data_IF_932943382097
#
_entry.id   IF_932943382097
#
_cell.length_a   1.000
_cell.length_b   1.000
_cell.length_c   1.000
_cell.angle_alpha   90.00
_cell.angle_beta   90.00
_cell.angle_gamma   90.00
#
_symmetry.space_group_name_H-M   'P 1'
#
loop_
_entity.id
_entity.type
_entity.pdbx_description
1 polymer ?
#
# COMPACT_ATOMS: atom_id res chain seq x y z
N UNK A 1 4.82 25.17 -2.57
CA UNK A 1 3.69 25.26 -3.19
C UNK A 1 2.23 25.88 -2.34
N UNK A 2 1.77 25.02 -1.75
CA UNK A 2 0.38 25.22 -1.27
C UNK A 2 0.70 25.45 0.44
N UNK A 3 1.44 26.11 0.82
CA UNK A 3 1.51 26.76 2.45
C UNK A 3 0.70 27.07 2.82
N UNK A 4 -0.38 27.98 1.93
CA UNK A 4 -1.70 29.22 2.82
C UNK A 4 -2.96 28.41 3.08
N UNK A 5 -2.96 27.20 2.51
CA UNK A 5 -3.73 25.97 2.90
C UNK A 5 -4.13 25.75 4.38
N UNK A 6 -2.30 26.02 5.11
CA UNK A 6 -2.56 25.47 6.36
C UNK A 6 -2.77 26.56 7.31
N UNK A 7 -3.35 27.81 7.12
CA UNK A 7 -3.48 28.89 7.75
C UNK A 7 -3.92 28.37 9.00
N UNK A 8 -3.72 29.00 10.39
CA UNK A 8 -2.76 29.82 10.57
C UNK A 8 -1.35 28.56 11.18
N UNK A 9 -1.24 27.53 10.40
CA UNK A 9 0.06 27.17 10.72
C UNK A 9 0.80 26.14 9.61
N UNK A 10 1.13 28.00 8.91
CA UNK A 10 1.47 27.59 7.51
C UNK A 10 3.45 27.60 8.23
N UNK A 11 4.01 28.06 9.34
CA UNK A 11 5.12 28.28 9.37
C UNK A 11 5.39 26.27 9.63
N UNK A 12 4.19 25.86 10.36
CA UNK A 12 5.02 24.47 10.62
C UNK A 12 4.81 23.38 9.27
N UNK A 13 3.59 23.94 8.11
CA UNK A 13 4.49 23.17 7.21
C UNK A 13 5.29 23.35 6.58
N UNK A 14 5.81 24.63 6.21
CA UNK A 14 7.16 25.37 5.85
C UNK A 14 8.31 24.11 6.66
N UNK A 15 8.27 24.36 7.97
CA UNK A 15 9.13 23.89 9.16
C UNK A 15 9.81 22.61 8.83
N UNK A 16 8.61 21.25 8.45
CA UNK A 16 8.17 20.02 8.34
C UNK A 16 8.88 20.22 6.73
N UNK A 17 8.18 20.50 5.92
CA UNK A 17 8.95 20.35 4.26
C UNK A 17 10.13 20.78 4.33
N UNK A 18 11.07 21.66 5.21
CA UNK A 18 12.88 22.29 5.23
C UNK A 18 12.96 20.30 6.00
N UNK A 19 12.20 20.41 6.76
CA UNK A 19 13.14 19.23 7.38
C UNK A 19 12.98 17.89 6.78
N UNK A 20 11.96 17.42 6.45
CA UNK A 20 11.96 16.20 5.31
C UNK A 20 12.92 16.33 4.19
N UNK A 21 13.12 17.39 3.51
CA UNK A 21 14.18 17.61 2.76
C UNK A 21 15.48 16.94 2.76
N UNK A 22 15.35 17.68 4.07
CA UNK A 22 17.09 17.54 4.49
C UNK A 22 17.41 16.69 5.49
N UNK A 23 16.53 15.90 6.28
CA UNK A 23 16.82 14.56 6.98
C UNK A 23 15.83 13.63 6.32
N UNK A 24 15.57 13.69 5.46
CA UNK A 24 14.68 12.26 5.02
C UNK A 24 13.87 11.31 5.97
N UNK A 25 13.55 11.98 6.89
CA UNK A 25 13.10 10.97 7.69
C UNK A 25 11.89 9.95 7.68
N UNK A 26 11.52 8.94 8.12
CA UNK A 26 10.71 7.75 7.80
C UNK A 26 9.71 8.15 8.32
N UNK A 27 8.83 8.53 7.32
CA UNK A 27 7.29 9.39 8.08
C UNK A 27 6.52 7.81 7.65
N UNK A 28 5.39 7.35 8.14
CA UNK A 28 4.14 6.56 8.29
C UNK A 28 2.65 7.57 8.03
N UNK A 29 1.69 7.05 7.54
CA UNK A 29 0.67 8.13 7.47
C UNK A 29 -0.48 7.29 8.27
N UNK A 30 -1.04 7.48 9.20
CA UNK A 30 -2.26 6.70 9.87
C UNK A 30 -3.15 7.63 10.06
N UNK A 31 -4.61 7.35 9.12
CA UNK A 31 -5.50 7.88 8.17
C UNK A 31 -6.73 7.28 8.38
N UNK A 32 -6.97 5.78 8.24
CA UNK A 32 -8.24 5.81 8.11
C UNK A 32 -8.42 5.26 9.71
N UNK A 33 -9.82 5.54 10.46
CA UNK A 33 -10.31 4.92 11.40
C UNK A 33 -10.73 3.75 11.52
N UNK A 34 -10.71 3.22 12.50
CA UNK A 34 -10.94 1.97 13.04
C UNK A 34 -12.44 1.42 12.60
N UNK A 35 -12.55 0.36 11.72
CA UNK A 35 -13.99 -0.10 11.72
C UNK A 35 -14.28 -0.80 12.33
N UNK A 36 -14.89 0.22 13.57
CA UNK A 36 -15.99 0.01 14.38
C UNK A 36 -17.52 0.90 14.30
N UNK A 37 -18.76 0.67 14.32
CA UNK A 37 -19.79 0.87 14.24
C UNK A 37 -19.84 1.89 13.00
N UNK A 38 -19.61 1.32 11.93
CA UNK A 38 -19.69 1.56 10.88
C UNK A 38 -21.13 1.94 10.28
N UNK A 39 -22.21 1.15 10.67
CA UNK A 39 -23.51 1.92 11.24
C UNK A 39 -23.61 3.49 11.73
N UNK A 40 -22.76 3.61 12.32
CA UNK A 40 -23.14 5.42 13.20
C UNK A 40 -22.12 6.02 12.67
N UNK A 41 -22.61 7.34 12.94
CA UNK A 41 -21.38 8.46 12.70
C UNK A 41 -20.27 8.72 13.81
N UNK A 42 -19.33 9.02 13.18
CA UNK A 42 -17.92 8.61 13.69
C UNK A 42 -18.02 10.42 15.08
N UNK A 43 -18.96 10.50 15.24
CA UNK A 43 -19.21 11.46 16.64
C UNK A 43 -19.82 10.79 17.76
N UNK A 44 -20.84 9.67 17.15
CA UNK A 44 -21.04 8.93 18.12
C UNK A 44 -20.07 7.68 18.52
N UNK A 45 -19.44 7.70 18.08
CA UNK A 45 -18.24 6.66 18.23
C UNK A 45 -17.10 6.99 18.95
N UNK A 46 -17.21 7.93 19.81
CA UNK A 46 -16.28 9.34 19.40
C UNK A 46 -14.99 8.48 20.62
N UNK A 47 -15.25 7.50 21.47
CA UNK A 47 -14.04 7.05 22.07
C UNK A 47 -13.36 6.17 21.22
N UNK A 48 -13.64 5.54 20.01
CA UNK A 48 -12.64 4.93 19.81
C UNK A 48 -11.82 5.98 18.53
N UNK A 49 -12.40 7.19 17.91
CA UNK A 49 -11.52 7.98 17.00
C UNK A 49 -10.76 8.43 17.37
N UNK A 50 -9.68 9.15 16.75
CA UNK A 50 -8.87 9.78 16.90
C UNK A 50 -9.36 11.47 17.31
N UNK A 51 -9.30 11.62 19.10
CA UNK A 51 -9.84 13.41 18.61
C UNK A 51 -9.27 14.55 19.76
N UNK A 52 -9.42 15.14 20.00
CA UNK A 52 -8.54 16.51 21.02
C UNK A 52 -9.73 16.02 22.28
N UNK A 53 -8.96 15.71 23.32
CA UNK A 53 -9.96 15.92 24.66
C UNK A 53 -9.55 17.10 25.16
N UNK A 54 -8.23 17.71 24.94
CA UNK A 54 -8.36 18.95 25.86
C UNK A 54 -7.39 19.86 25.12
N UNK A 55 -7.41 21.05 24.70
CA UNK A 55 -6.47 22.37 24.23
C UNK A 55 -5.53 22.85 25.49
N UNK A 56 -4.31 23.27 25.15
CA UNK A 56 -3.71 23.37 26.41
C UNK A 56 -2.46 24.60 25.58
N UNK A 57 -2.02 25.25 26.64
CA UNK A 57 -1.04 26.58 26.11
C UNK A 57 0.28 25.47 25.45
N UNK A 58 0.41 24.52 25.70
CA UNK A 58 1.69 23.82 24.69
C UNK A 58 1.14 22.91 23.82
N UNK A 59 0.10 22.92 23.75
CA UNK A 59 -0.20 21.86 22.01
C UNK A 59 -2.10 21.48 22.56
N UNK A 60 -2.26 20.15 21.92
CA UNK A 60 -3.43 19.41 22.18
C UNK A 60 -3.44 18.15 22.72
N UNK A 61 -4.23 17.82 23.54
CA UNK A 61 -4.13 16.28 24.10
C UNK A 61 -4.72 15.33 23.72
N UNK A 62 -4.42 14.36 23.12
CA UNK A 62 -5.32 13.32 21.99
C UNK A 62 -5.52 12.32 22.33
N UNK A 63 -6.46 11.85 22.09
CA UNK A 63 -6.74 10.34 22.87
C UNK A 63 -7.62 9.67 21.25
N UNK A 64 -7.68 8.46 21.31
CA UNK A 64 -8.13 6.99 20.09
C UNK A 64 -7.54 6.54 19.54
N UNK A 65 -7.34 5.98 18.60
CA UNK A 65 -6.76 4.91 17.50
C UNK A 65 -7.16 5.10 16.09
N UNK A 66 -5.96 4.95 14.75
CA UNK A 66 -6.07 4.70 13.84
C UNK A 66 -5.74 3.32 13.68
N UNK A 67 -6.07 2.68 12.09
CA UNK A 67 -6.30 1.22 12.40
C UNK A 67 -4.82 1.16 11.02
N UNK A 68 -3.89 -0.02 10.66
CA UNK A 68 -3.07 -0.28 9.90
C UNK A 68 -2.21 0.61 9.68
N UNK A 69 -1.66 1.54 10.64
CA UNK A 69 -0.44 2.36 10.16
C UNK A 69 0.82 1.55 10.14
N UNK A 70 0.26 0.58 8.78
CA UNK A 70 1.83 0.52 8.08
C UNK A 70 3.33 0.71 8.12
N UNK A 71 3.91 -0.22 8.74
CA UNK A 71 5.55 0.09 8.68
C UNK A 71 5.68 0.77 9.95
N UNK A 72 4.47 1.52 10.63
CA UNK A 72 5.00 2.53 11.68
C UNK A 72 5.21 2.45 13.14
N UNK A 73 5.85 0.68 13.34
CA UNK A 73 6.70 0.18 13.93
C UNK A 73 8.57 0.79 14.07
N UNK A 74 8.85 1.06 12.77
CA UNK A 74 9.70 1.46 12.32
C UNK A 74 10.01 2.90 11.82
N UNK A 75 9.12 3.71 11.82
CA UNK A 75 9.16 5.12 11.55
C UNK A 75 9.29 5.79 12.63
N UNK A 76 10.07 6.64 11.88
CA UNK A 76 10.87 8.45 12.70
C UNK A 76 9.38 9.05 13.29
N UNK A 77 8.05 9.73 12.74
CA UNK A 77 7.23 10.21 12.81
C UNK A 77 6.12 9.32 12.02
N UNK A 78 4.75 9.04 12.47
CA UNK A 78 3.07 9.10 12.64
C UNK A 78 2.64 10.58 12.08
N UNK A 79 2.38 10.33 10.74
CA UNK A 79 1.52 11.49 10.09
C UNK A 79 0.11 11.24 10.11
N UNK A 80 -0.55 11.94 11.44
CA UNK A 80 -2.07 12.12 11.55
C UNK A 80 -2.97 12.51 10.77
N UNK A 81 -4.18 11.86 10.29
CA UNK A 81 -4.65 12.93 9.17
C UNK A 81 -6.53 11.87 9.28
N UNK A 82 -7.30 12.36 8.08
CA UNK A 82 -8.01 12.05 8.24
C UNK A 82 -8.67 11.81 6.84
N UNK A 83 -9.39 10.48 6.22
CA UNK A 83 -9.78 9.85 4.63
C UNK A 83 -10.72 9.04 5.45
N UNK A 84 -11.96 9.85 4.61
CA UNK A 84 -12.96 8.15 5.33
C UNK A 84 -14.19 8.49 4.34
N UNK A 85 -14.96 7.36 4.10
CA UNK A 85 -16.55 7.69 3.93
C UNK A 85 -17.27 8.60 4.52
N UNK A 86 -17.11 8.56 5.80
CA UNK A 86 -18.16 10.01 6.46
C UNK A 86 -16.88 10.78 6.88
N UNK A 87 -17.43 12.24 6.29
CA UNK A 87 -16.50 13.46 6.73
C UNK A 87 -16.55 13.73 8.30
N UNK A 88 -15.63 14.36 8.37
CA UNK A 88 -15.69 15.15 9.77
C UNK A 88 -16.66 16.26 10.39
N UNK A 89 -17.08 15.96 11.31
CA UNK A 89 -18.32 16.84 11.27
C UNK A 89 -18.11 17.85 12.90
N UNK A 90 -17.08 17.22 13.74
CA UNK A 90 -16.70 17.89 14.72
C UNK A 90 -15.36 18.27 14.92
N UNK A 91 -15.29 19.74 15.77
CA UNK A 91 -13.81 20.60 15.79
C UNK A 91 -12.57 19.57 16.39
N UNK A 92 -13.40 18.75 17.66
CA UNK A 92 -12.70 18.05 18.10
C UNK A 92 -11.74 16.79 17.09
N UNK A 93 -12.45 16.22 16.28
CA UNK A 93 -12.12 15.10 14.98
C UNK A 93 -10.89 16.00 13.85
N UNK A 94 -11.21 17.30 14.00
CA UNK A 94 -10.45 17.89 12.96
C UNK A 94 -9.71 18.53 12.77
N UNK A 95 -8.40 16.89 13.12
CA UNK A 95 -6.72 17.44 13.74
C UNK A 95 -6.06 17.05 12.56
N UNK A 96 -5.19 17.80 12.00
CA UNK A 96 -3.85 16.61 11.31
C UNK A 96 -2.98 17.45 11.93
N UNK A 97 -1.69 16.63 11.91
CA UNK A 97 -0.78 16.70 12.78
C UNK A 97 0.23 15.44 12.57
N UNK A 98 1.43 15.93 13.09
CA UNK A 98 2.73 14.82 12.98
C UNK A 98 3.15 14.78 14.57
N UNK A 99 3.27 13.30 14.73
CA UNK A 99 3.96 12.86 16.03
C UNK A 99 5.09 12.22 16.42
N UNK A 100 5.95 12.38 16.41
CA UNK A 100 7.30 11.21 16.91
C UNK A 100 6.96 9.93 17.47
N UNK A 101 7.19 8.82 16.54
CA UNK A 101 7.05 7.61 17.19
C UNK A 101 7.00 7.55 18.49
N UNK A 102 7.89 7.80 19.02
CA UNK A 102 8.26 7.58 20.78
C UNK A 102 7.71 8.54 21.48
N UNK A 103 6.79 9.22 21.31
CA UNK A 103 6.11 10.42 22.21
C UNK A 103 5.39 9.53 23.36
N UNK A 104 5.26 10.28 24.62
CA UNK A 104 4.77 9.29 25.64
C UNK A 104 3.31 9.24 25.75
N UNK A 105 2.76 8.03 25.49
CA UNK A 105 1.12 7.56 25.32
C UNK A 105 0.80 6.79 23.89
N UNK A 106 1.98 7.15 23.17
CA UNK A 106 1.62 6.33 22.01
C UNK A 106 1.94 5.10 22.00
N UNK A 107 1.17 3.82 21.34
CA UNK A 107 1.45 2.61 21.59
C UNK A 107 1.04 2.17 20.03
N UNK A 108 1.34 0.84 20.10
CA UNK A 108 1.62 0.00 18.83
C UNK A 108 0.71 -1.25 19.38
N UNK A 109 -0.56 -2.10 18.76
CA UNK A 109 -0.62 -3.39 19.09
C UNK A 109 0.01 -3.62 17.59
N UNK A 110 0.77 -4.82 17.32
CA UNK A 110 1.39 -5.22 16.34
C UNK A 110 0.33 -6.40 15.90
N UNK A 111 0.00 -6.32 14.56
CA UNK A 111 -0.72 -7.63 13.93
C UNK A 111 0.36 -8.98 14.33
N UNK A 112 0.09 -10.04 13.93
CA UNK A 112 0.61 -11.64 13.74
C UNK A 112 2.27 -10.93 12.76
N UNK A 113 3.21 -11.47 13.30
CA UNK A 113 4.53 -10.74 12.36
C UNK A 113 5.01 -12.19 11.75
N UNK A 114 5.13 -11.93 10.43
CA UNK A 114 5.22 -12.79 9.07
C UNK A 114 6.48 -13.00 9.16
N UNK A 115 7.41 -11.67 9.33
CA UNK A 115 8.65 -12.33 9.81
C UNK A 115 8.91 -12.89 10.85
N UNK A 116 8.53 -12.94 11.82
CA UNK A 116 9.42 -13.54 13.63
C UNK A 116 8.55 -15.36 12.84
N UNK A 117 7.56 -15.77 12.66
CA UNK A 117 7.21 -16.30 12.27
C UNK A 117 8.44 -17.52 10.58
N UNK A 118 8.24 -16.66 10.26
CA UNK A 118 9.49 -17.28 9.11
C UNK A 118 10.69 -17.19 9.83
N UNK A 119 11.34 -16.58 10.41
CA UNK A 119 12.91 -16.44 11.55
C UNK A 119 12.65 -17.85 12.18
N UNK A 120 11.44 -17.94 13.06
CA UNK A 120 11.48 -19.20 14.20
C UNK A 120 11.18 -20.51 13.60
N UNK A 121 10.14 -20.74 12.61
CA UNK A 121 9.61 -21.60 12.25
C UNK A 121 9.91 -22.19 10.65
N UNK A 122 11.03 -21.26 9.76
CA UNK A 122 11.92 -21.55 8.77
C UNK A 122 12.87 -20.81 8.64
N UNK A 123 13.30 -20.42 7.42
CA UNK A 123 14.15 -19.71 6.77
C UNK A 123 14.65 -19.21 6.18
N UNK A 124 15.19 -17.83 5.69
CA UNK A 124 15.54 -17.09 4.28
C UNK A 124 15.45 -17.83 3.06
N UNK A 125 15.49 -19.08 2.83
CA UNK A 125 15.65 -20.25 1.73
C UNK A 125 13.77 -20.67 1.97
N UNK A 126 13.34 -21.11 2.63
CA UNK A 126 12.27 -21.33 2.66
C UNK A 126 11.13 -19.80 2.92
N UNK A 127 11.53 -18.88 3.20
CA UNK A 127 10.80 -18.03 3.17
C UNK A 127 11.31 -16.18 2.78
N UNK A 128 11.76 -16.73 1.52
CA UNK A 128 12.39 -15.61 1.28
C UNK A 128 11.99 -13.89 1.12
N UNK A 129 10.78 -13.76 1.42
CA UNK A 129 9.96 -12.40 1.45
C UNK A 129 9.82 -12.31 2.55
N UNK A 130 8.80 -13.06 3.06
CA UNK A 130 8.18 -12.73 4.79
C UNK A 130 9.32 -12.37 6.00
N UNK A 131 10.37 -13.65 5.86
CA UNK A 131 11.84 -13.05 6.23
C UNK A 131 12.30 -11.97 6.35
N UNK A 132 11.93 -10.86 5.74
CA UNK A 132 12.86 -9.13 5.25
C UNK A 132 12.27 -8.55 4.84
N UNK A 133 10.53 -8.46 4.37
CA UNK A 133 10.31 -7.50 4.00
C UNK A 133 8.76 -7.07 4.07
N UNK A 134 8.39 -7.87 5.59
CA UNK A 134 6.91 -8.05 6.50
C UNK A 134 7.26 -6.37 6.88
N UNK A 135 5.97 -5.85 6.31
CA UNK A 135 5.51 -4.43 7.03
C UNK A 135 4.14 -4.75 7.95
N UNK A 136 4.65 -5.05 9.40
CA UNK A 136 3.75 -4.85 10.11
C UNK A 136 2.60 -3.96 10.15
N UNK A 137 1.18 -4.40 10.24
CA UNK A 137 -0.17 -3.56 9.98
C UNK A 137 -0.41 -3.01 11.69
N UNK A 138 0.27 -2.61 12.43
CA UNK A 138 0.06 -2.17 13.66
C UNK A 138 -1.28 -1.54 14.30
N UNK A 139 -2.27 -1.84 14.58
CA UNK A 139 -3.20 -0.51 15.54
C UNK A 139 -2.33 0.97 15.96
N UNK A 140 -2.65 2.01 15.94
CA UNK A 140 -1.63 2.65 15.84
C UNK A 140 -3.17 3.68 17.18
N UNK A 141 -2.21 3.56 18.53
CA UNK A 141 -3.42 4.00 20.12
C UNK A 141 -2.44 5.60 20.13
N UNK A 142 -3.47 6.38 20.49
CA UNK A 142 -3.03 7.90 21.54
C UNK A 142 -3.10 7.31 22.74
N UNK A 143 -3.23 7.35 23.84
CA UNK A 143 -3.26 7.56 25.18
C UNK A 143 -2.89 8.77 25.69
N UNK A 144 -4.10 9.63 25.80
CA UNK A 144 -3.27 11.25 25.76
C UNK A 144 -2.52 12.00 25.82
N UNK A 145 -1.81 11.62 24.14
CA UNK A 145 -0.51 12.39 23.50
C UNK A 145 -0.71 13.75 23.64
N UNK A 146 0.48 14.55 24.30
CA UNK A 146 0.31 15.89 23.56
C UNK A 146 1.41 16.29 22.45
N UNK A 147 0.53 16.85 21.61
CA UNK A 147 1.11 17.35 20.39
C UNK A 147 1.40 18.70 20.27
N UNK A 148 2.09 18.76 20.65
CA UNK A 148 2.61 20.44 20.21
C UNK A 148 2.02 21.65 19.54
N UNK A 149 1.78 22.41 19.62
CA UNK A 149 1.33 23.38 18.18
C UNK A 149 2.35 23.02 17.22
N UNK A 150 3.71 23.26 17.05
CA UNK A 150 4.63 23.11 16.33
C UNK A 150 4.13 22.41 15.42
N UNK A 151 3.57 20.69 15.47
CA UNK A 151 3.44 19.95 14.69
C UNK A 151 2.32 19.58 13.99
N UNK A 152 1.43 20.46 14.30
CA UNK A 152 -0.01 20.95 13.78
C UNK A 152 -0.32 21.31 12.84
N UNK A 153 -1.09 21.05 11.26
CA UNK A 153 -1.36 21.24 10.67
C UNK A 153 -2.98 21.88 10.02
N UNK A 154 -3.77 21.24 10.35
CA UNK A 154 -5.06 21.38 10.92
C UNK A 154 -5.52 21.54 11.86
N UNK A 155 -6.35 22.31 12.35
CA UNK A 155 -7.22 21.89 13.67
C UNK A 155 -8.12 22.89 13.77
N UNK A 156 -9.33 21.94 14.24
CA UNK A 156 -11.00 22.86 14.21
C UNK A 156 -11.52 23.12 12.94
N UNK A 157 -10.56 23.46 12.26
CA UNK A 157 -11.64 23.93 10.48
C UNK A 157 -11.85 22.48 10.41
N UNK A 158 -13.58 21.84 9.99
CA UNK A 158 -13.69 20.76 9.72
C UNK A 158 -14.10 20.86 8.42
N UNK A 159 -14.17 22.10 7.69
CA UNK A 159 -13.87 22.11 6.03
C UNK A 159 -12.42 21.67 5.55
N UNK A 160 -11.51 22.66 5.73
CA UNK A 160 -9.93 22.39 5.47
C UNK A 160 -10.11 20.21 6.29
N UNK A 161 -10.08 20.18 6.41
CA UNK A 161 -9.54 18.87 6.94
C UNK A 161 -10.41 18.07 6.66
N UNK A 162 -11.72 18.08 6.04
CA UNK A 162 -12.51 17.68 5.01
C UNK A 162 -11.60 17.54 3.82
N UNK A 163 -11.02 18.32 2.99
CA UNK A 163 -10.55 18.81 2.03
C UNK A 163 -9.11 18.79 1.68
N UNK A 164 -8.46 18.41 2.88
CA UNK A 164 -7.31 18.42 3.04
C UNK A 164 -6.67 17.42 2.36
N UNK A 165 -7.11 16.47 1.80
CA UNK A 165 -5.99 15.33 0.36
C UNK A 165 -6.57 15.65 -1.02
N UNK A 166 -7.87 16.46 -0.93
CA UNK A 166 -7.62 16.72 -2.45
C UNK A 166 -7.26 18.06 -2.80
N UNK A 167 -7.08 19.07 -1.64
CA UNK A 167 -6.34 20.33 -2.10
C UNK A 167 -4.61 20.57 -1.67
N UNK A 168 -4.54 19.59 -1.21
CA UNK A 168 -2.86 19.48 -0.47
C UNK A 168 -1.65 18.98 -1.88
N UNK A 169 -2.42 18.56 -3.01
CA UNK A 169 -1.60 17.78 -3.84
C UNK A 169 -0.70 15.98 -3.11
N UNK A 170 -1.36 15.94 -2.22
CA UNK A 170 -0.72 14.74 -1.88
C UNK A 170 -1.32 13.37 -2.52
N UNK A 171 -2.91 13.17 -2.83
CA UNK A 171 -3.01 12.22 -3.92
C UNK A 171 -2.56 12.23 -5.06
N UNK A 172 -2.33 13.10 -5.71
CA UNK A 172 -1.55 12.47 -7.08
C UNK A 172 -0.25 12.28 -6.73
N UNK A 173 0.41 12.48 -6.09
CA UNK A 173 1.85 12.02 -5.98
C UNK A 173 1.68 10.89 -5.14
N UNK A 174 1.15 10.17 -4.53
CA UNK A 174 0.83 9.10 -3.57
C UNK A 174 0.40 7.94 -4.46
N UNK A 175 -0.36 8.58 -5.99
CA UNK A 175 -1.29 7.45 -6.58
C UNK A 175 -0.28 6.88 -8.04
N UNK A 176 1.16 7.94 -7.92
CA UNK A 176 2.58 7.52 -8.60
C UNK A 176 3.12 7.25 -7.98
N UNK A 177 3.67 7.35 -6.89
CA UNK A 177 4.35 6.20 -6.07
C UNK A 177 3.45 4.32 -6.08
N UNK A 178 2.60 4.45 -5.44
CA UNK A 178 2.01 3.48 -5.46
C UNK A 178 2.02 2.64 -6.76
N UNK A 179 1.56 3.26 -8.20
CA UNK A 179 1.75 2.84 -9.48
C UNK A 179 2.99 1.89 -10.01
N UNK A 180 3.89 2.83 -9.86
CA UNK A 180 5.24 2.77 -9.80
C UNK A 180 5.69 1.74 -9.19
N UNK A 181 5.31 1.30 -8.35
CA UNK A 181 5.93 0.12 -7.15
C UNK A 181 5.02 -1.16 -7.44
N UNK A 182 4.32 -1.12 -7.61
CA UNK A 182 3.21 -2.68 -8.37
C UNK A 182 3.70 -2.77 -9.70
N UNK A 183 4.02 -1.45 -10.14
CA UNK A 183 4.76 -1.98 -11.86
C UNK A 183 6.02 -2.80 -11.33
N UNK A 184 7.02 -2.63 -11.01
CA UNK A 184 8.22 -2.68 -9.86
C UNK A 184 7.93 -4.56 -9.71
N UNK A 185 7.02 -4.57 -8.76
CA UNK A 185 6.60 -5.61 -8.26
C UNK A 185 5.92 -6.77 -9.45
N UNK A 186 5.48 -6.17 -10.46
CA UNK A 186 4.92 -7.21 -11.49
C UNK A 186 6.46 -7.68 -12.33
N UNK A 187 7.32 -6.24 -12.19
CA UNK A 187 8.25 -6.64 -12.85
C UNK A 187 9.13 -8.28 -12.53
N UNK A 188 9.06 -8.39 -11.12
CA UNK A 188 9.92 -9.30 -10.71
C UNK A 188 8.93 -10.71 -10.60
N UNK A 189 7.20 -10.30 -10.27
CA UNK A 189 6.19 -11.76 -10.13
C UNK A 189 6.57 -12.32 -11.86
N UNK A 190 6.36 -11.49 -12.77
CA UNK A 190 6.73 -11.92 -13.99
C UNK A 190 8.11 -12.80 -14.52
N UNK A 191 8.52 -12.26 -13.65
CA UNK A 191 10.24 -13.35 -13.99
C UNK A 191 10.34 -14.51 -13.31
N UNK A 192 9.45 -14.43 -11.93
CA UNK A 192 9.51 -15.42 -11.33
C UNK A 192 8.56 -16.63 -11.89
N UNK A 193 7.39 -16.10 -12.72
CA UNK A 193 6.35 -17.20 -13.51
C UNK A 193 7.17 -17.56 -14.99
N UNK A 194 8.17 -17.01 -15.46
CA UNK A 194 8.56 -17.23 -16.22
C UNK A 194 9.70 -18.67 -15.85
N UNK A 195 10.68 -18.51 -15.25
CA UNK A 195 11.20 -19.15 -14.94
C UNK A 195 10.76 -20.77 -14.29
N UNK A 196 9.02 -20.17 -13.70
CA UNK A 196 8.50 -21.33 -13.04
C UNK A 196 7.98 -22.25 -14.10
N UNK A 197 7.74 -21.83 -15.15
CA UNK A 197 7.60 -22.61 -16.20
C UNK A 197 8.26 -23.05 -17.48
N UNK A 198 9.70 -23.01 -17.32
CA UNK A 198 10.99 -23.43 -17.93
C UNK A 198 11.37 -24.49 -16.87
N UNK A 199 10.90 -24.21 -15.25
CA UNK A 199 11.71 -25.20 -14.21
C UNK A 199 10.80 -26.60 -14.37
N UNK A 200 9.38 -26.23 -15.09
CA UNK A 200 8.27 -27.20 -14.88
C UNK A 200 8.64 -27.76 -16.51
N UNK A 201 8.90 -27.26 -17.42
CA UNK A 201 9.24 -28.03 -18.74
C UNK A 201 7.66 -27.51 -19.46
N UNK A 202 7.04 -26.87 -19.00
CA UNK A 202 5.61 -25.82 -19.90
C UNK A 202 5.73 -24.77 -20.57
N UNK A 203 6.87 -24.11 -20.43
CA UNK A 203 6.77 -23.03 -21.33
C UNK A 203 6.70 -23.32 -22.47
N UNK A 204 6.50 -23.95 -23.12
CA UNK A 204 6.12 -24.32 -24.63
C UNK A 204 4.77 -24.68 -25.09
N UNK A 205 3.74 -24.49 -23.98
CA UNK A 205 2.54 -24.94 -24.19
C UNK A 205 1.69 -23.95 -24.47
N UNK A 206 0.90 -23.77 -25.82
CA UNK A 206 0.34 -22.68 -26.00
C UNK A 206 -1.03 -21.41 -24.62
N UNK A 207 -1.42 -23.24 -23.89
CA UNK A 207 -2.12 -22.20 -22.86
C UNK A 207 -1.46 -21.74 -21.89
N UNK A 208 -0.19 -22.22 -21.62
CA UNK A 208 1.00 -21.53 -20.58
C UNK A 208 1.54 -19.89 -21.27
N UNK A 209 1.59 -19.79 -22.38
CA UNK A 209 2.15 -18.90 -23.06
C UNK A 209 1.23 -17.81 -23.03
N UNK A 210 -0.02 -18.10 -22.97
CA UNK A 210 -1.33 -17.13 -23.42
C UNK A 210 -0.96 -16.69 -21.65
N UNK A 211 -1.42 -17.20 -20.95
CA UNK A 211 -1.17 -17.21 -19.12
C UNK A 211 -0.08 -16.62 -19.06
N UNK A 212 1.38 -16.38 -19.50
CA UNK A 212 2.45 -15.69 -19.02
C UNK A 212 2.18 -14.18 -19.73
N UNK A 213 1.30 -14.02 -20.96
CA UNK A 213 1.62 -13.15 -21.99
C UNK A 213 0.31 -12.05 -21.60
N UNK A 214 -0.62 -12.48 -20.47
CA UNK A 214 -1.48 -11.95 -20.18
C UNK A 214 -1.31 -10.96 -18.72
N UNK A 215 -0.21 -11.89 -17.78
CA UNK A 215 0.69 -11.55 -16.48
C UNK A 215 1.46 -10.39 -16.73
N UNK A 216 2.56 -10.17 -18.16
CA UNK A 216 3.10 -9.31 -18.88
C UNK A 216 2.00 -7.86 -19.16
N UNK A 217 1.22 -8.70 -20.02
CA UNK A 217 0.06 -7.43 -20.76
C UNK A 217 0.22 -6.12 -19.12
N UNK A 218 -0.41 -7.21 -17.88
CA UNK A 218 -1.13 -6.26 -16.73
C UNK A 218 0.76 -5.51 -16.24
N UNK A 219 1.79 -6.13 -16.25
CA UNK A 219 3.25 -5.50 -15.74
C UNK A 219 3.12 -4.21 -16.63
N UNK A 220 2.88 -4.01 -18.04
CA UNK A 220 2.80 -3.31 -18.76
C UNK A 220 2.05 -2.09 -18.85
N UNK A 221 1.19 -2.68 -18.59
CA UNK A 221 -0.25 -1.28 -17.82
C UNK A 221 0.07 -0.64 -17.01
N UNK A 222 0.75 -1.45 -15.93
CA UNK A 222 1.15 -0.29 -14.88
C UNK A 222 2.48 0.70 -15.03
N UNK A 223 3.43 -0.20 -15.75
CA UNK A 223 4.70 0.78 -16.45
C UNK A 223 3.83 2.17 -17.31
N UNK A 224 2.78 1.66 -18.64
CA UNK A 224 2.34 2.96 -18.83
C UNK A 224 1.47 3.70 -18.45
N UNK A 225 0.71 3.70 -17.32
CA UNK A 225 -0.17 4.52 -16.62
C UNK A 225 0.86 5.19 -15.34
N UNK A 226 2.09 4.69 -15.03
CA UNK A 226 3.05 5.70 -14.34
C UNK A 226 3.61 6.31 -15.59
N UNK A 227 4.18 6.26 -16.21
CA UNK A 227 4.76 7.18 -17.16
C UNK A 227 3.56 7.81 -17.82
N UNK A 228 2.15 7.61 -18.24
CA UNK A 228 1.07 8.58 -18.11
C UNK A 228 0.94 9.55 -17.32
N UNK A 229 1.06 9.12 -16.07
CA UNK A 229 1.26 10.31 -14.68
C UNK A 229 2.08 11.35 -14.83
N UNK A 230 3.13 10.99 -15.27
CA UNK A 230 3.87 12.56 -14.89
C UNK A 230 4.85 12.62 -16.16
N UNK A 231 4.60 12.05 -17.24
CA UNK A 231 5.01 12.92 -18.56
C UNK A 231 3.12 13.79 -19.10
N UNK A 232 2.46 13.86 -18.64
CA UNK A 232 1.06 14.67 -18.73
C UNK A 232 0.87 15.19 -17.71
N UNK A 233 1.99 15.72 -16.92
CA UNK A 233 1.49 16.83 -15.30
C UNK A 233 0.42 17.47 -15.67
N UNK A 234 -0.37 17.81 -14.71
CA UNK A 234 -1.06 19.25 -14.39
C UNK A 234 -0.36 20.30 -13.88
N UNK A 235 -1.22 21.80 -14.16
CA UNK A 235 -0.51 22.89 -13.25
C UNK A 235 -1.20 23.01 -11.84
N UNK A 236 -0.72 23.45 -10.91
CA UNK A 236 -0.92 23.77 -9.27
C UNK A 236 -1.01 24.97 -8.94
N UNK A 237 0.25 25.08 -8.22
CA UNK A 237 0.03 26.14 -7.93
C UNK A 237 1.63 27.13 -8.15
N UNK A 238 1.77 28.12 -8.82
CA UNK A 238 2.80 28.67 -9.37
C UNK A 238 3.25 28.38 -10.42
N UNK A 239 4.33 27.38 -10.58
CA UNK A 239 5.42 27.03 -11.22
C UNK A 239 5.39 25.59 -10.89
N UNK A 240 4.86 25.42 -10.02
CA UNK A 240 4.74 23.36 -9.20
C UNK A 240 3.46 22.70 -9.92
N UNK A 241 3.83 21.23 -11.05
CA UNK A 241 3.34 20.67 -10.84
C UNK A 241 2.38 19.37 -10.66
N UNK A 242 1.51 19.10 -10.75
CA UNK A 242 0.75 17.67 -9.81
C UNK A 242 0.88 16.55 -11.26
N UNK A 243 1.28 15.25 -10.85
CA UNK A 243 0.69 13.88 -12.11
C UNK A 243 -0.40 14.07 -12.04
N UNK A 244 -0.81 13.55 -13.43
CA UNK A 244 -1.82 13.40 -14.10
C UNK A 244 -2.78 11.98 -13.47
N UNK A 245 -3.89 13.02 -12.59
CA UNK A 245 -5.32 12.44 -12.29
C UNK A 245 -5.96 11.41 -12.69
N UNK A 246 -6.24 11.36 -14.15
CA UNK A 246 -7.01 10.60 -15.09
C UNK A 246 -6.42 9.21 -14.96
N UNK A 247 -5.10 9.10 -15.63
CA UNK A 247 -4.35 7.62 -15.96
C UNK A 247 -4.27 7.58 -14.10
N UNK A 248 -4.15 8.52 -12.84
CA UNK A 248 -4.13 7.83 -11.31
C UNK A 248 -4.80 7.11 -10.61
N UNK A 249 -6.33 7.63 -10.95
CA UNK A 249 -7.72 7.33 -11.23
C UNK A 249 -7.74 5.80 -11.63
N UNK A 250 -7.42 5.78 -13.03
CA UNK A 250 -7.62 3.99 -13.98
C UNK A 250 -6.45 2.99 -13.03
N UNK A 251 -5.38 3.39 -12.78
CA UNK A 251 -4.45 2.69 -11.69
C UNK A 251 -5.24 2.59 -10.08
N UNK A 252 -5.49 3.35 -9.67
CA UNK A 252 -6.35 3.29 -8.48
C UNK A 252 -7.39 2.18 -8.74
N UNK A 253 -8.51 1.77 -10.06
CA UNK A 253 -9.14 1.00 -9.83
C UNK A 253 -8.87 -0.03 -10.39
N UNK A 254 -8.20 -0.33 -11.30
CA UNK A 254 -7.53 -1.76 -12.37
C UNK A 254 -6.52 -2.57 -11.27
N UNK A 255 -5.58 -1.38 -10.20
CA UNK A 255 -4.84 -2.56 -9.54
C UNK A 255 -5.37 -3.37 -8.80
N UNK A 256 -6.85 -3.05 -8.41
CA UNK A 256 -7.83 -4.29 -7.37
C UNK A 256 -8.33 -5.11 -8.07
N UNK A 257 -8.19 -5.50 -9.06
CA UNK A 257 -8.49 -6.58 -10.31
C UNK A 257 -7.38 -7.36 -10.82
N UNK A 258 -6.34 -6.54 -11.39
CA UNK A 258 -5.26 -7.02 -11.74
C UNK A 258 -4.15 -7.80 -10.55
N UNK A 259 -4.03 -7.91 -9.97
CA UNK A 259 -3.13 -8.42 -8.87
C UNK A 259 -3.73 -9.77 -8.48
N UNK A 260 -5.58 -9.58 -8.18
CA UNK A 260 -6.15 -11.09 -8.31
C UNK A 260 -5.87 -11.67 -9.15
N UNK A 261 -6.35 -11.08 -10.13
CA UNK A 261 -6.34 -11.87 -11.62
C UNK A 261 -4.77 -12.72 -11.97
N UNK A 262 -3.69 -11.82 -11.51
CA UNK A 262 -2.26 -12.55 -11.66
C UNK A 262 -2.24 -13.60 -10.88
N UNK A 263 -2.46 -13.35 -9.57
CA UNK A 263 -2.19 -14.63 -9.00
C UNK A 263 -2.67 -15.64 -9.11
N UNK A 264 -4.47 -15.53 -9.53
CA UNK A 264 -5.25 -16.90 -10.31
C UNK A 264 -4.16 -16.81 -11.32
N UNK A 265 -3.88 -16.14 -12.04
CA UNK A 265 -3.23 -17.00 -13.45
C UNK A 265 -2.18 -17.58 -13.03
N UNK A 266 -1.27 -17.19 -12.06
CA UNK A 266 -0.01 -17.98 -11.96
C UNK A 266 -0.56 -19.49 -10.95
N UNK A 267 -1.75 -19.49 -9.96
CA UNK A 267 -2.12 -20.17 -9.28
C UNK A 267 -2.35 -22.02 -10.50
N UNK A 268 -3.09 -21.64 -11.72
CA UNK A 268 -3.33 -22.51 -12.85
C UNK A 268 -2.61 -22.57 -13.82
N UNK A 269 -1.35 -21.73 -13.63
CA UNK A 269 -0.23 -22.07 -14.50
C UNK A 269 0.53 -23.25 -14.11
N UNK A 270 1.42 -22.37 -12.35
CA UNK A 270 2.43 -23.55 -12.09
C UNK A 270 1.54 -24.30 -11.14
N UNK A 271 0.39 -24.54 -10.80
CA UNK A 271 -0.52 -25.35 -10.16
C UNK A 271 0.48 -25.92 -8.95
N UNK A 272 0.62 -27.44 -8.97
CA UNK A 272 0.85 -28.42 -7.80
C UNK A 272 2.19 -27.85 -8.11
N UNK A 273 2.83 -27.50 -9.36
CA UNK A 273 4.24 -27.10 -8.67
C UNK A 273 4.70 -26.43 -7.65
N UNK A 274 3.92 -25.23 -7.10
CA UNK A 274 3.57 -24.76 -5.66
C UNK A 274 4.03 -25.33 -4.44
N UNK A 275 3.56 -26.48 -4.76
CA UNK A 275 3.67 -27.28 -3.27
C UNK A 275 4.52 -28.56 -3.33
N UNK A 276 4.91 -28.59 -4.48
CA UNK A 276 5.51 -30.33 -4.37
C UNK A 276 7.02 -29.61 -4.26
N UNK A 277 7.46 -29.69 -2.84
CA UNK A 277 8.35 -29.14 -2.36
C UNK A 277 8.93 -29.49 -0.49
N UNK A 278 9.71 -29.73 -0.57
CA UNK A 278 10.38 -30.13 0.78
C UNK A 278 10.07 -29.53 2.01
N UNK A 279 10.04 -30.06 3.19
CA UNK A 279 9.76 -28.78 4.38
C UNK A 279 10.49 -27.47 4.88
N UNK A 280 11.88 -27.99 4.67
CA UNK A 280 12.98 -27.11 5.32
C UNK A 280 13.93 -27.11 4.58
N UNK A 281 14.71 -26.20 4.34
CA UNK A 281 16.45 -26.07 3.59
C UNK A 281 17.53 -27.13 4.61
N UNK A 282 17.08 -27.18 5.78
CA UNK A 282 17.62 -28.45 6.36
C UNK A 282 17.57 -30.04 5.27
N UNK A 283 16.75 -29.86 5.19
CA UNK A 283 16.50 -31.22 4.19
C UNK A 283 17.78 -31.81 3.14
N UNK A 284 17.72 -30.28 2.21
CA UNK A 284 19.38 -30.59 1.55
C UNK A 284 20.32 -31.49 2.23
N UNK A 285 20.98 -31.01 3.61
CA UNK A 285 21.94 -31.28 4.35
C UNK A 285 21.52 -32.67 5.00
N UNK A 286 20.43 -33.21 4.96
CA UNK A 286 20.14 -34.68 5.68
C UNK A 286 20.34 -35.76 4.18
N UNK A 287 21.70 -36.46 4.64
CA UNK A 287 22.16 -37.37 3.62
C UNK A 287 21.30 -38.67 3.18
N UNK A 288 20.07 -38.64 4.14
CA UNK A 288 19.43 -40.28 4.15
C UNK A 288 17.75 -39.61 2.81
N UNK A 289 17.74 -38.11 3.10
CA UNK A 289 16.67 -37.65 1.91
C UNK A 289 17.43 -36.78 0.69
N UNK A 290 18.72 -36.45 1.03
CA UNK A 290 19.33 -35.79 -0.30
C UNK A 290 19.22 -36.58 -1.69
N UNK A 291 19.65 -37.97 -1.75
CA UNK A 291 19.15 -39.10 -2.88
C UNK A 291 17.97 -38.44 -3.96
N UNK A 292 16.87 -38.32 -2.70
CA UNK A 292 15.66 -38.72 -3.15
C UNK A 292 14.78 -36.88 -4.02
N UNK A 293 15.48 -35.96 -2.79
CA UNK A 293 15.10 -34.72 -3.47
C UNK A 293 15.87 -34.34 -4.54
N UNK A 294 17.58 -34.70 -4.72
CA UNK A 294 18.31 -34.68 -6.28
C UNK A 294 16.93 -35.22 -7.17
N UNK A 295 16.88 -36.20 -6.90
CA UNK A 295 16.44 -37.55 -7.96
C UNK A 295 14.50 -37.06 -8.41
N UNK A 296 13.93 -36.26 -6.96
CA UNK A 296 12.21 -36.57 -7.35
C UNK A 296 11.64 -34.92 -7.72
N UNK A 297 12.68 -34.17 -6.81
CA UNK A 297 12.51 -32.51 -6.86
C UNK A 297 13.10 -31.78 -8.01
N UNK A 298 13.79 -32.23 -8.74
CA UNK A 298 14.65 -31.81 -9.82
C UNK A 298 13.56 -30.90 -10.91
N UNK A 299 14.34 -29.94 -11.58
CA UNK A 299 13.13 -29.70 -12.50
C UNK A 299 13.86 -29.87 -13.74
N UNK A 300 12.83 -29.60 -15.08
CA UNK A 300 13.29 -29.38 -16.34
C UNK A 300 13.87 -29.05 -16.55
N UNK A 301 14.79 -28.91 -17.76
CA UNK A 301 16.02 -28.41 -18.58
C UNK A 301 17.25 -27.74 -17.39
N UNK A 302 17.55 -28.91 -16.82
CA UNK A 302 18.73 -28.77 -16.01
C UNK A 302 19.14 -28.30 -14.45
N UNK A 303 17.68 -27.61 -13.92
CA UNK A 303 17.32 -27.57 -13.04
C UNK A 303 17.23 -28.51 -11.93
N UNK A 304 18.45 -28.10 -10.81
CA UNK A 304 18.70 -28.90 -9.87
C UNK A 304 17.72 -28.71 -8.50
N UNK A 305 17.13 -29.35 -7.98
CA UNK A 305 16.96 -29.60 -7.24
C UNK A 305 16.30 -27.88 -6.30
N UNK A 306 17.56 -28.13 -5.36
CA UNK A 306 17.56 -27.40 -4.56
C UNK A 306 17.12 -25.69 -5.56
N UNK A 307 18.17 -25.60 -6.57
CA UNK A 307 17.19 -24.90 -7.44
C UNK A 307 16.23 -24.31 -7.74
N UNK A 308 15.48 -25.52 -8.25
CA UNK A 308 13.65 -25.67 -8.22
C UNK A 308 13.08 -25.24 -7.14
N UNK A 309 13.41 -26.03 -6.25
CA UNK A 309 12.44 -25.64 -4.65
C UNK A 309 12.70 -24.13 -4.16
N UNK A 310 13.97 -23.82 -4.65
CA UNK A 310 14.15 -22.28 -3.91
C UNK A 310 13.07 -21.30 -4.71
N UNK A 311 13.35 -21.32 -5.92
CA UNK A 311 12.27 -20.47 -6.79
C UNK A 311 10.83 -20.79 -6.79
N UNK A 312 10.19 -21.98 -6.55
CA UNK A 312 8.82 -22.48 -6.16
C UNK A 312 8.53 -21.83 -4.65
N UNK A 313 9.32 -22.06 -3.88
CA UNK A 313 9.15 -21.36 -2.40
C UNK A 313 8.93 -20.04 -2.58
N UNK A 314 9.96 -19.01 -2.93
CA UNK A 314 10.20 -18.28 -3.46
C UNK A 314 8.55 -17.59 -3.99
N UNK A 315 8.45 -18.10 -5.34
CA UNK A 315 6.67 -17.41 -5.75
C UNK A 315 5.67 -17.95 -4.85
N UNK A 316 5.76 -19.25 -4.13
CA UNK A 316 4.65 -19.25 -3.19
C UNK A 316 4.43 -18.03 -1.99
N UNK A 317 5.59 -18.08 -1.67
CA UNK A 317 5.82 -16.92 -0.45
C UNK A 317 5.81 -15.22 -0.93
N UNK A 318 5.40 -15.34 -2.11
CA UNK A 318 5.01 -14.00 -2.93
C UNK A 318 3.61 -13.82 -2.92
N UNK A 319 2.68 -15.23 -3.33
CA UNK A 319 1.40 -15.07 -2.90
C UNK A 319 0.23 -16.01 -2.28
N UNK A 320 0.90 -17.32 -1.69
CA UNK A 320 -0.01 -18.05 -0.85
C UNK A 320 0.56 -18.39 0.59
N UNK A 321 1.45 -17.65 0.84
CA UNK A 321 2.01 -17.57 2.43
C UNK A 321 0.92 -16.63 2.61
N UNK A 322 1.07 -16.42 4.04
CA UNK A 322 0.37 -15.46 4.94
C UNK A 322 0.74 -14.04 4.49
N UNK A 323 1.95 -13.88 4.18
CA UNK A 323 2.53 -12.88 3.72
C UNK A 323 1.96 -12.49 2.29
N UNK A 324 1.83 -13.39 1.56
CA UNK A 324 1.48 -13.46 -0.06
C UNK A 324 -0.17 -12.93 0.28
N UNK A 325 -0.87 -13.17 0.81
CA UNK A 325 -2.34 -13.21 1.08
C UNK A 325 -2.30 -11.70 2.00
N UNK A 326 -1.53 -11.34 2.77
CA UNK A 326 -1.59 -10.02 2.97
C UNK A 326 -1.28 -9.40 2.43
N UNK A 327 -0.42 -9.55 1.03
CA UNK A 327 -0.08 -8.47 0.22
C UNK A 327 -1.54 -8.72 -0.75
N UNK A 328 -2.20 -9.38 -0.92
CA UNK A 328 -2.96 -9.42 -1.81
C UNK A 328 -4.57 -8.77 -1.51
N UNK A 329 -4.53 -8.95 -0.25
CA UNK A 329 -5.64 -7.90 0.60
C UNK A 329 -5.17 -6.46 0.41
N UNK A 330 -3.88 -6.04 0.97
CA UNK A 330 -3.38 -4.85 0.81
C UNK A 330 -3.30 -4.43 -0.89
N UNK A 331 -3.01 -4.81 -1.92
CA UNK A 331 -2.98 -4.39 -3.41
C UNK A 331 -4.51 -3.99 -3.58
N UNK A 332 -5.50 -4.41 -3.58
CA UNK A 332 -6.85 -4.72 -3.41
C UNK A 332 -7.66 -3.56 -2.81
N UNK A 333 -6.90 -3.04 -1.19
CA UNK A 333 -7.35 -1.77 -0.75
C UNK A 333 -6.57 -0.86 -0.44
N UNK A 334 -5.41 -0.88 -0.99
CA UNK A 334 -4.55 0.43 -1.08
C UNK A 334 -4.61 1.49 -1.33
N UNK A 335 -5.67 1.89 -1.90
CA UNK A 335 -6.40 2.82 -2.58
C UNK A 335 -7.55 3.39 -1.77
N UNK A 336 -7.98 2.55 -1.19
CA UNK A 336 -9.49 3.24 -0.45
C UNK A 336 -10.21 1.66 -1.05
N UNK A 337 -11.51 1.91 -0.22
CA UNK A 337 -12.92 1.07 -0.49
C UNK A 337 -12.95 0.75 -2.28
N UNK A 338 -13.14 -0.68 -2.94
CA UNK A 338 -13.51 -0.68 -4.12
C UNK A 338 -14.56 0.20 -4.58
N UNK A 339 -15.38 0.57 -3.81
CA UNK A 339 -16.65 1.54 -4.69
C UNK A 339 -16.15 3.19 -4.56
N UNK A 340 -15.48 3.36 -3.47
CA UNK A 340 -15.07 5.03 -3.32
C UNK A 340 -14.26 5.03 -4.67
N UNK A 341 -13.04 4.24 -4.61
CA UNK A 341 -12.40 4.59 -6.22
C UNK A 341 -12.46 4.78 -7.11
N UNK A 342 -13.68 4.32 -7.58
CA UNK A 342 -14.70 3.97 -8.59
C UNK A 342 -15.57 5.49 -8.64
N UNK A 343 -15.90 6.20 -7.61
CA UNK A 343 -16.73 6.98 -7.71
C UNK A 343 -15.83 8.22 -7.74
N UNK A 344 -14.53 8.27 -6.99
CA UNK A 344 -13.36 9.37 -7.07
C UNK A 344 -12.97 9.13 -8.15
N UNK A 345 -12.68 8.00 -9.52
CA UNK A 345 -12.74 8.24 -10.94
C UNK A 345 -13.95 9.75 -11.61
N UNK A 346 -15.45 9.01 -11.45
CA UNK A 346 -16.37 10.40 -11.77
C UNK A 346 -16.31 11.31 -11.48
N UNK A 347 -15.91 11.69 -9.97
CA UNK A 347 -15.96 12.73 -9.31
C UNK A 347 -14.56 13.65 -9.89
N UNK A 348 -13.49 12.86 -10.18
CA UNK A 348 -12.40 13.51 -11.18
C UNK A 348 -12.71 14.23 -12.68
N UNK A 349 -13.44 13.48 -13.27
CA UNK A 349 -13.62 13.53 -14.87
C UNK A 349 -14.95 14.83 -14.52
N UNK A 350 -15.81 14.33 -14.09
CA UNK A 350 -16.86 16.08 -13.66
C UNK A 350 -15.75 17.14 -12.77
N UNK A 351 -14.75 17.17 -11.72
CA UNK A 351 -14.69 18.17 -11.53
C UNK A 351 -13.25 18.73 -12.92
N UNK A 352 -12.81 17.90 -13.42
CA UNK A 352 -11.94 18.61 -14.88
C UNK A 352 -12.93 18.93 -16.33
N UNK A 353 -14.12 18.77 -15.82
CA UNK A 353 -14.87 18.50 -17.34
C UNK A 353 -14.71 17.68 -18.58
N UNK A 354 -14.02 17.08 -18.02
CA UNK A 354 -13.87 15.55 -18.98
C UNK A 354 -15.12 14.64 -19.46
N UNK A 355 -16.09 15.09 -17.89
CA UNK A 355 -17.63 14.27 -17.95
C UNK A 355 -18.52 15.04 -19.24
N UNK A 356 -18.27 16.40 -19.38
CA UNK A 356 -18.95 17.30 -20.11
C UNK A 356 -18.52 17.24 -21.50
N UNK A 357 -16.77 16.93 -21.32
CA UNK A 357 -16.44 16.77 -23.09
C UNK A 357 -16.56 15.05 -23.58
N UNK A 358 -17.10 14.53 -22.62
CA UNK A 358 -17.29 12.60 -23.15
C UNK A 358 -19.26 12.94 -23.79
N UNK A 359 -19.90 13.49 -23.21
CA UNK A 359 -21.43 13.78 -23.24
C UNK A 359 -21.35 14.46 -24.48
N UNK A 360 -20.84 15.21 -25.05
CA UNK A 360 -20.86 16.05 -25.92
C UNK A 360 -20.04 15.60 -27.24
N UNK A 361 -19.27 14.41 -26.92
CA UNK A 361 -18.64 13.89 -28.15
C UNK A 361 -20.11 12.54 -28.33
N UNK A 362 -20.58 12.07 -27.56
CA UNK A 362 -21.33 11.17 -27.99
C UNK A 362 -22.68 12.05 -28.33
N UNK A 363 -23.25 13.78 -28.41
CA UNK A 363 -24.07 14.89 -28.97
C UNK A 363 -23.82 14.64 -30.51
N UNK A 364 -22.41 13.70 -31.00
CA UNK A 364 -22.24 14.56 -32.22
C UNK A 364 -22.06 13.55 -33.41
N UNK A 365 -22.93 12.25 -32.77
CA UNK A 365 -23.51 11.29 -33.33
C UNK A 365 -24.92 11.57 -33.84
#
# INVERSE_FOLDING_TARGET
>A
ANSDFYDPYQDNARRWYKYSQERVPFINHAIIHPPIDRDRPPNEVGDVCCHVEKETDKGLIVSGAKVVATGSVLTNYTFVAHHGLIPVQDKKFAAIFMLPTNTPGVKFICRTSYEMAATVMGSPFDYPLSSRVDENDAVFIMDKVLVPWENVFVYGDVEKANNFFPRTGFLPRFVVHGCTRLAVKLDFIAGLLLKATEAAGTKDYRGVQANVGEVIAWRNLFWALSDAMVRDPKPWIGDYVLPNMDPGNAYSIIATIAYTKVKYTIEQTVASGLIYLNSHASDFKNPEIRPYLDQYLRGSNGYKAEERVKLMKLLWDCLGSEFGGRHELYEINYGGSTEEIRRYALFGAQASGNADRFKGFAEQC
#
